data_IF_547296578711
#
_entry.id   IF_547296578711
#
_cell.length_a   1.000
_cell.length_b   1.000
_cell.length_c   1.000
_cell.angle_alpha   90.00
_cell.angle_beta   90.00
_cell.angle_gamma   90.00
#
_symmetry.space_group_name_H-M   'P 1'
#
loop_
_entity.id
_entity.type
_entity.pdbx_description
1 polymer ?
#
# COMPACT_ATOMS: atom_id res chain seq x y z
N UNK A 1 -11.77 38.82 -21.72
CA UNK A 1 -11.72 37.52 -22.85
C UNK A 1 -11.47 35.98 -22.80
N UNK A 2 -12.57 35.33 -22.90
CA UNK A 2 -11.59 33.80 -22.64
C UNK A 2 -11.43 33.54 -23.16
N UNK A 3 -9.58 32.50 -22.82
CA UNK A 3 -9.21 31.57 -23.26
C UNK A 3 -9.69 30.81 -24.35
N UNK A 4 -10.17 31.16 -25.42
CA UNK A 4 -10.35 29.43 -26.84
C UNK A 4 -9.13 29.09 -27.69
N UNK A 5 -8.22 28.60 -27.00
CA UNK A 5 -6.74 27.87 -27.98
C UNK A 5 -7.48 27.28 -28.99
N UNK A 6 -7.01 27.00 -30.22
CA UNK A 6 -7.15 26.89 -31.57
C UNK A 6 -7.37 25.27 -31.41
N UNK A 7 -7.86 24.49 -32.75
CA UNK A 7 -7.67 23.20 -32.48
C UNK A 7 -6.84 22.38 -32.37
N UNK A 8 -5.30 22.65 -32.90
CA UNK A 8 -4.30 22.42 -33.19
C UNK A 8 -3.70 22.67 -31.94
N UNK A 9 -4.20 23.29 -31.00
CA UNK A 9 -3.19 23.76 -30.19
C UNK A 9 -4.38 22.83 -28.67
N UNK A 10 -5.77 22.36 -28.78
CA UNK A 10 -6.33 21.68 -27.94
C UNK A 10 -5.50 20.05 -28.41
N UNK A 11 -5.41 19.61 -29.77
CA UNK A 11 -4.74 18.45 -29.83
C UNK A 11 -3.50 18.57 -29.05
N UNK A 12 -2.76 19.15 -29.13
CA UNK A 12 -1.64 19.55 -28.65
C UNK A 12 -1.44 18.91 -26.81
N UNK A 13 -2.49 19.64 -26.37
CA UNK A 13 -3.02 19.83 -24.85
C UNK A 13 -3.09 18.65 -24.58
N UNK A 14 -3.66 17.57 -25.40
CA UNK A 14 -4.56 16.39 -25.38
C UNK A 14 -3.56 15.33 -25.94
N UNK A 15 -2.59 15.26 -26.66
CA UNK A 15 -1.83 14.56 -26.50
C UNK A 15 -0.81 14.76 -25.05
N UNK A 16 -0.21 15.90 -24.74
CA UNK A 16 0.62 15.96 -24.27
C UNK A 16 -0.09 15.59 -22.28
N UNK A 17 -1.48 15.92 -22.15
CA UNK A 17 -2.07 15.12 -20.86
C UNK A 17 -2.00 13.04 -21.01
N UNK A 18 -1.73 12.97 -22.21
CA UNK A 18 -2.08 11.78 -22.34
C UNK A 18 -0.51 10.94 -21.96
N UNK A 19 0.65 12.02 -22.29
CA UNK A 19 1.85 11.26 -22.39
C UNK A 19 2.36 11.47 -20.59
N UNK A 20 1.79 12.31 -20.25
CA UNK A 20 1.87 12.85 -18.96
C UNK A 20 1.34 11.63 -17.92
N UNK A 21 -0.09 11.53 -18.73
CA UNK A 21 -0.97 10.27 -17.63
C UNK A 21 -0.56 9.32 -17.55
N UNK A 22 -0.01 8.67 -18.94
CA UNK A 22 0.74 7.68 -19.35
C UNK A 22 2.09 7.31 -18.71
N UNK A 23 2.87 7.83 -18.74
CA UNK A 23 3.90 8.67 -17.40
C UNK A 23 4.09 8.35 -15.97
N UNK A 24 2.78 8.96 -15.70
CA UNK A 24 2.08 8.41 -14.17
C UNK A 24 1.74 7.29 -14.03
N UNK A 25 0.77 6.58 -14.99
CA UNK A 25 0.37 5.23 -14.59
C UNK A 25 1.65 4.36 -14.70
N UNK A 26 2.74 4.24 -15.12
CA UNK A 26 3.43 3.18 -15.35
C UNK A 26 4.68 3.45 -14.04
N UNK A 27 4.27 4.55 -13.18
CA UNK A 27 5.43 4.76 -12.37
C UNK A 27 4.90 4.60 -10.95
N UNK A 28 5.38 3.37 -9.96
CA UNK A 28 5.31 3.24 -8.55
C UNK A 28 5.75 4.56 -8.26
N UNK A 29 4.98 4.82 -7.00
CA UNK A 29 5.60 6.50 -6.95
C UNK A 29 6.70 6.10 -5.77
N UNK A 30 7.74 6.20 -6.29
CA UNK A 30 9.34 6.63 -5.96
C UNK A 30 9.61 7.51 -5.75
N UNK A 31 10.26 7.85 -4.35
CA UNK A 31 10.44 9.11 -3.86
C UNK A 31 10.68 10.38 -4.39
N UNK A 32 11.78 9.97 -5.54
CA UNK A 32 12.32 11.12 -6.19
C UNK A 32 12.52 11.48 -7.66
N UNK A 33 10.69 11.32 -7.91
CA UNK A 33 9.96 11.72 -9.18
C UNK A 33 9.77 12.98 -9.36
N UNK A 34 9.86 13.97 -8.73
CA UNK A 34 9.05 15.27 -9.14
C UNK A 34 9.94 15.68 -10.38
N UNK A 35 11.20 15.46 -9.90
CA UNK A 35 12.22 16.11 -11.15
C UNK A 35 12.32 15.68 -12.30
N UNK A 36 12.05 14.42 -12.70
CA UNK A 36 12.08 13.53 -13.76
C UNK A 36 10.68 14.00 -14.28
N UNK A 37 9.55 14.37 -13.85
CA UNK A 37 8.52 15.00 -14.12
C UNK A 37 8.44 16.20 -14.68
N UNK A 38 8.91 17.45 -13.94
CA UNK A 38 9.50 18.67 -14.55
C UNK A 38 10.89 18.60 -15.48
N UNK A 39 11.66 17.69 -15.60
CA UNK A 39 12.48 17.29 -16.39
C UNK A 39 11.86 17.05 -18.32
N UNK A 40 10.76 16.48 -17.70
CA UNK A 40 10.04 16.02 -19.22
C UNK A 40 9.09 17.08 -19.46
N UNK A 41 8.66 17.91 -18.65
CA UNK A 41 7.92 19.11 -19.05
C UNK A 41 8.76 20.07 -19.91
N UNK A 42 10.09 20.16 -19.63
CA UNK A 42 11.01 20.91 -20.28
C UNK A 42 11.20 20.48 -21.93
N UNK A 43 11.17 19.34 -22.32
CA UNK A 43 11.25 18.72 -23.71
C UNK A 43 10.16 18.75 -23.87
N UNK A 44 8.85 19.44 -23.40
CA UNK A 44 7.60 19.24 -24.69
C UNK A 44 8.11 20.39 -25.81
N UNK A 45 8.11 20.31 -27.18
CA UNK A 45 8.08 21.56 -28.07
C UNK A 45 7.17 22.50 -28.13
N UNK A 46 7.47 23.52 -27.90
CA UNK A 46 6.36 24.45 -28.09
C UNK A 46 7.07 26.09 -27.65
N UNK A 47 6.59 26.86 -28.75
CA UNK A 47 6.42 28.42 -28.51
C UNK A 47 5.41 29.14 -28.61
N UNK A 48 5.93 29.98 -27.92
CA UNK A 48 4.74 31.43 -27.40
C UNK A 48 4.35 31.73 -26.10
N UNK A 49 4.13 32.67 -25.80
CA UNK A 49 3.50 33.28 -24.39
C UNK A 49 2.60 32.29 -23.92
N UNK A 50 1.57 31.97 -24.47
CA UNK A 50 0.39 31.54 -23.56
C UNK A 50 1.11 29.49 -23.01
N UNK A 51 2.24 28.98 -24.22
CA UNK A 51 2.81 28.26 -24.08
C UNK A 51 3.60 27.85 -22.52
N UNK A 52 4.19 29.11 -22.29
CA UNK A 52 4.60 29.47 -21.19
C UNK A 52 4.46 29.56 -19.99
N UNK A 53 3.14 30.30 -19.90
CA UNK A 53 1.97 30.04 -19.16
C UNK A 53 1.49 28.67 -18.46
N UNK A 54 1.24 28.16 -19.64
CA UNK A 54 0.64 26.40 -19.34
C UNK A 54 1.40 25.66 -18.78
N UNK A 55 2.97 26.10 -19.04
CA UNK A 55 4.08 25.10 -18.43
C UNK A 55 4.19 25.36 -17.00
N UNK A 56 4.15 27.08 -17.08
CA UNK A 56 4.12 26.93 -15.22
C UNK A 56 3.50 26.72 -14.30
N UNK A 57 2.21 26.59 -15.00
CA UNK A 57 0.60 26.38 -14.49
C UNK A 57 0.46 25.00 -14.14
N UNK A 58 1.34 23.95 -15.13
CA UNK A 58 1.66 23.04 -14.79
C UNK A 58 2.86 22.26 -13.85
N UNK A 59 3.64 22.96 -14.11
CA UNK A 59 4.72 22.88 -12.93
C UNK A 59 4.06 23.01 -11.50
N UNK A 60 3.50 24.03 -11.01
CA UNK A 60 2.96 24.78 -10.27
C UNK A 60 1.52 24.05 -9.65
N UNK A 61 1.27 23.37 -10.52
CA UNK A 61 0.14 22.30 -9.82
C UNK A 61 0.50 20.77 -9.64
N UNK A 62 2.07 20.40 -10.79
CA UNK A 62 2.73 19.30 -10.10
C UNK A 62 3.52 19.45 -8.69
N UNK A 63 3.81 20.74 -8.66
CA UNK A 63 4.71 20.86 -7.26
C UNK A 63 3.80 20.74 -6.34
N UNK A 64 2.52 21.56 -6.38
CA UNK A 64 1.36 21.32 -5.38
C UNK A 64 0.71 19.96 -4.95
N UNK A 65 0.70 19.16 -5.99
CA UNK A 65 0.18 17.73 -5.57
C UNK A 65 1.07 16.67 -4.82
N UNK A 66 2.22 17.54 -5.41
CA UNK A 66 3.70 16.54 -4.22
C UNK A 66 3.93 17.11 -3.15
N UNK A 67 3.48 18.17 -2.82
CA UNK A 67 3.22 18.61 -1.32
C UNK A 67 2.48 18.25 -0.35
N UNK A 68 1.23 18.14 -1.21
CA UNK A 68 -0.18 17.78 -0.56
C UNK A 68 0.70 15.88 -0.38
N UNK A 69 0.86 15.46 -1.28
CA UNK A 69 1.33 13.79 -1.08
C UNK A 69 1.87 13.47 -0.12
N UNK A 70 3.27 14.56 0.21
CA UNK A 70 4.05 14.69 1.12
C UNK A 70 3.87 14.90 2.34
N UNK A 71 2.73 16.02 2.79
CA UNK A 71 2.19 16.01 3.70
C UNK A 71 1.14 14.70 3.78
N UNK A 72 0.84 14.04 3.34
CA UNK A 72 -0.72 12.98 3.69
C UNK A 72 0.42 11.91 3.92
N UNK A 73 1.52 11.37 3.13
CA UNK A 73 2.40 10.73 3.83
C UNK A 73 3.22 11.17 5.16
N UNK A 74 3.61 12.11 5.41
CA UNK A 74 4.39 12.91 6.93
C UNK A 74 2.88 12.58 7.73
N UNK A 75 1.69 13.00 7.23
CA UNK A 75 0.55 12.91 8.30
C UNK A 75 0.41 11.29 8.57
N UNK A 76 0.56 10.61 7.98
CA UNK A 76 0.59 9.15 8.09
C UNK A 76 1.86 8.54 8.42
N UNK A 77 2.90 9.05 8.77
CA UNK A 77 4.13 8.32 8.92
C UNK A 77 3.78 8.75 10.71
N UNK A 78 3.76 7.62 10.93
CA UNK A 78 3.31 7.49 12.53
C UNK A 78 4.18 8.42 13.47
N UNK A 79 3.89 8.67 14.66
CA UNK A 79 5.11 9.63 15.50
C UNK A 79 5.84 9.06 15.54
N UNK A 80 5.68 7.64 15.73
CA UNK A 80 7.14 6.45 15.61
C UNK A 80 7.54 5.46 15.05
N UNK A 81 8.01 5.60 14.07
CA UNK A 81 8.44 5.06 12.60
C UNK A 81 8.68 3.65 12.90
N UNK A 82 9.26 3.08 13.93
CA UNK A 82 9.59 2.24 14.12
C UNK A 82 7.90 1.26 14.60
N UNK A 83 6.97 1.95 14.50
CA UNK A 83 5.59 0.50 14.42
C UNK A 83 5.48 0.59 13.31
N UNK A 84 5.52 1.78 12.34
CA UNK A 84 5.68 1.11 11.05
C UNK A 84 6.39 0.34 10.03
N UNK A 85 7.64 0.48 10.82
CA UNK A 85 8.71 -0.75 10.19
C UNK A 85 8.41 -2.28 10.94
N UNK A 86 7.58 -2.34 12.41
CA UNK A 86 7.11 -3.62 12.77
C UNK A 86 5.61 -4.20 11.70
N UNK A 87 4.73 -2.93 11.34
CA UNK A 87 3.87 -3.21 10.65
C UNK A 87 4.30 -3.78 9.40
N UNK A 88 5.47 -3.01 8.63
CA UNK A 88 5.53 -3.65 7.15
C UNK A 88 6.22 -5.06 7.42
N UNK A 89 6.81 -5.20 8.34
CA UNK A 89 7.67 -6.70 8.59
C UNK A 89 6.61 -7.65 8.82
N UNK A 90 5.39 -6.83 9.66
CA UNK A 90 4.55 -8.25 9.54
C UNK A 90 3.72 -8.63 8.55
N UNK A 91 3.68 -7.51 7.82
CA UNK A 91 2.90 -8.01 6.13
C UNK A 91 4.19 -8.68 5.14
N UNK A 92 5.00 -8.85 5.57
CA UNK A 92 6.28 -9.93 4.79
C UNK A 92 5.46 -11.53 5.53
N UNK A 93 4.17 -11.90 5.36
CA UNK A 93 3.84 -12.64 5.68
C UNK A 93 4.31 -14.56 5.92
N UNK A 94 5.28 -14.56 4.75
CA UNK A 94 6.02 -15.54 4.56
C UNK A 94 6.96 -16.03 6.04
N UNK A 95 7.51 -14.86 6.54
CA UNK A 95 7.91 -14.60 7.75
C UNK A 95 7.41 -15.27 9.11
N UNK A 96 7.82 -17.05 8.92
CA UNK A 96 7.13 -17.56 10.52
C UNK A 96 8.09 -17.40 11.48
N UNK A 97 9.52 -16.54 11.31
CA UNK A 97 10.06 -16.52 12.95
C UNK A 97 10.08 -15.43 13.11
N UNK A 98 9.29 -14.10 13.10
CA UNK A 98 8.72 -12.75 12.82
C UNK A 98 8.75 -12.69 14.28
N UNK A 99 9.14 -11.96 15.66
CA UNK A 99 8.96 -11.83 16.63
C UNK A 99 9.23 -10.56 17.15
N UNK A 100 8.47 -9.39 18.07
CA UNK A 100 9.10 -8.44 18.58
C UNK A 100 10.46 -8.67 19.19
N UNK A 101 11.15 -10.03 19.56
CA UNK A 101 12.28 -9.64 19.92
C UNK A 101 13.21 -9.77 19.15
N UNK A 102 12.79 -10.35 18.02
CA UNK A 102 14.02 -9.95 16.43
C UNK A 102 13.66 -8.51 16.05
N UNK A 103 12.68 -7.91 15.96
CA UNK A 103 12.09 -6.57 15.15
C UNK A 103 12.88 -5.47 16.40
N UNK A 104 12.76 -5.62 17.53
CA UNK A 104 13.37 -4.86 18.55
C UNK A 104 14.99 -4.78 18.24
N UNK A 105 15.42 -6.19 18.09
CA UNK A 105 16.85 -6.12 17.99
C UNK A 105 17.51 -5.75 16.84
N UNK A 106 16.69 -5.55 15.51
CA UNK A 106 17.00 -4.87 14.31
C UNK A 106 17.24 -3.67 14.44
N UNK A 107 15.84 -3.41 15.24
CA UNK A 107 15.76 -1.42 15.31
C UNK A 107 16.23 -0.80 16.59
N UNK A 108 17.56 -1.65 17.28
CA UNK A 108 18.35 -1.54 18.43
C UNK A 108 17.79 -0.90 19.49
N UNK A 109 16.26 -1.35 20.22
CA UNK A 109 15.28 -1.22 21.06
C UNK A 109 15.19 -2.30 21.83
N UNK A 110 14.87 -2.34 23.09
CA UNK A 110 14.34 -2.82 23.90
C UNK A 110 13.02 -3.54 23.91
N UNK A 111 12.96 -5.10 24.16
CA UNK A 111 11.61 -5.53 23.70
C UNK A 111 10.49 -4.89 24.14
N UNK A 112 9.94 -4.78 25.28
CA UNK A 112 9.19 -3.81 26.29
C UNK A 112 9.08 -2.74 25.86
N UNK A 113 10.07 -2.00 25.39
CA UNK A 113 9.87 -0.89 25.18
C UNK A 113 9.11 -0.46 23.83
N UNK A 114 9.66 -1.34 22.87
CA UNK A 114 9.01 -1.54 21.38
C UNK A 114 7.24 -1.97 21.75
N UNK A 115 7.46 -3.38 22.42
CA UNK A 115 5.46 -3.87 22.32
C UNK A 115 4.54 -2.22 23.07
N UNK A 116 5.19 -1.84 24.24
CA UNK A 116 4.57 -0.68 24.89
C UNK A 116 4.13 0.31 23.58
N UNK A 117 5.09 1.26 22.83
CA UNK A 117 5.00 1.90 21.69
C UNK A 117 4.17 1.50 20.88
N UNK A 118 4.10 -0.06 20.51
CA UNK A 118 3.24 -0.31 19.32
C UNK A 118 1.64 -0.97 20.01
N UNK A 119 1.87 -1.13 21.41
CA UNK A 119 0.56 -0.58 22.08
C UNK A 119 -0.22 0.08 21.63
N UNK A 120 0.53 1.39 22.38
CA UNK A 120 -0.25 2.55 22.77
C UNK A 120 -0.77 3.37 20.86
N UNK A 121 0.23 2.40 19.82
CA UNK A 121 -0.17 3.25 18.61
C UNK A 121 -1.37 2.28 17.98
N UNK A 122 -1.44 1.39 18.38
CA UNK A 122 -2.38 0.17 17.28
C UNK A 122 -3.01 -0.19 18.34
N UNK A 123 -3.04 0.06 19.44
CA UNK A 123 -4.04 -0.52 20.57
C UNK A 123 -4.33 -1.95 20.84
N UNK A 124 -3.49 -2.21 19.88
CA UNK A 124 -3.42 -4.36 20.14
C UNK A 124 -2.25 -4.74 20.34
N UNK A 125 -1.42 -5.73 20.81
CA UNK A 125 -0.50 -6.27 21.42
C UNK A 125 0.26 -6.77 20.20
N UNK A 126 1.50 -6.85 19.98
CA UNK A 126 2.24 -7.27 18.63
C UNK A 126 1.41 -8.88 18.49
N UNK A 127 1.43 -9.76 19.11
CA UNK A 127 1.02 -10.84 18.50
C UNK A 127 -0.28 -11.25 18.55
N UNK A 128 -1.68 -10.36 18.49
CA UNK A 128 -2.63 -10.46 18.56
C UNK A 128 -2.75 -9.91 17.27
N UNK A 129 -1.96 -8.69 16.88
CA UNK A 129 -2.13 -8.05 15.62
C UNK A 129 -1.59 -8.90 14.41
N UNK A 130 -0.22 -9.91 14.67
CA UNK A 130 0.29 -10.54 13.64
C UNK A 130 -0.69 -11.46 13.27
N UNK A 131 -0.81 -12.15 14.26
CA UNK A 131 -2.27 -13.43 14.22
C UNK A 131 -3.33 -12.89 13.25
N UNK A 132 -4.06 -11.68 13.64
CA UNK A 132 -4.83 -10.90 13.10
C UNK A 132 -4.60 -10.84 11.23
N UNK A 133 -3.50 -10.15 11.19
CA UNK A 133 -3.31 -9.92 9.66
C UNK A 133 -2.91 -10.93 9.14
N UNK A 134 -2.23 -12.46 9.75
CA UNK A 134 -2.15 -13.75 9.27
C UNK A 134 -3.47 -14.25 8.98
N UNK A 135 -4.24 -13.95 9.91
CA UNK A 135 -5.92 -15.09 9.43
C UNK A 135 -6.16 -13.78 8.04
N UNK A 136 -6.82 -12.75 8.39
CA UNK A 136 -6.57 -12.13 7.06
C UNK A 136 -6.09 -12.61 5.70
N UNK A 137 -4.82 -12.79 5.89
CA UNK A 137 -4.04 -13.23 4.80
C UNK A 137 -4.54 -14.78 4.11
N UNK A 138 -4.89 -15.40 5.08
CA UNK A 138 -5.21 -16.79 4.85
C UNK A 138 -6.73 -16.65 3.96
N UNK A 139 -7.11 -15.94 4.62
CA UNK A 139 -8.75 -16.11 4.38
C UNK A 139 -8.94 -15.16 2.68
N UNK A 140 -7.75 -14.26 2.33
CA UNK A 140 -7.78 -14.16 1.24
C UNK A 140 -7.37 -15.20 -0.28
N UNK A 141 -6.10 -15.92 0.35
CA UNK A 141 -5.76 -17.10 -0.29
C UNK A 141 -6.64 -17.79 -0.76
N UNK A 142 -7.47 -18.63 0.29
CA UNK A 142 -8.77 -18.92 0.44
C UNK A 142 -9.88 -18.87 -0.44
N UNK A 143 -9.75 -17.59 -0.94
CA UNK A 143 -10.69 -17.01 -1.72
C UNK A 143 -10.13 -16.81 -2.85
N UNK A 144 -9.43 -16.66 -3.48
CA UNK A 144 -8.27 -16.92 -4.67
C UNK A 144 -7.74 -17.48 -4.93
N UNK A 145 -7.60 -18.27 -4.10
CA UNK A 145 -6.80 -19.69 -4.95
C UNK A 145 -7.42 -20.95 -4.77
N UNK A 146 -7.05 -21.80 -5.14
CA UNK A 146 -6.83 -23.17 -5.50
C UNK A 146 -6.20 -24.73 -3.72
N UNK A 147 -5.28 -23.45 -3.30
CA UNK A 147 -4.07 -23.99 -2.46
C UNK A 147 -4.60 -24.78 -1.79
N UNK A 148 -4.28 -26.26 -1.00
CA UNK A 148 -4.45 -26.91 -0.17
C UNK A 148 -4.71 -25.89 1.60
N UNK A 149 -5.15 -26.59 2.28
CA UNK A 149 -4.62 -25.87 3.71
C UNK A 149 -4.00 -25.98 3.88
N UNK A 150 -3.20 -26.98 4.35
CA UNK A 150 -1.48 -27.00 4.55
C UNK A 150 -0.69 -25.58 3.78
N UNK A 151 -1.03 -25.93 3.07
CA UNK A 151 -0.24 -24.56 1.65
C UNK A 151 -0.91 -23.54 2.40
N UNK A 152 -2.04 -23.32 2.32
CA UNK A 152 -2.76 -21.80 3.14
C UNK A 152 -2.06 -21.20 4.75
N UNK A 153 -2.09 -22.69 5.32
CA UNK A 153 -1.43 -21.75 6.49
C UNK A 153 -0.11 -22.24 6.89
N UNK A 154 0.88 -22.80 6.19
CA UNK A 154 2.20 -22.30 5.94
C UNK A 154 2.49 -21.18 4.76
N UNK A 155 1.67 -20.63 3.92
CA UNK A 155 2.15 -19.66 3.27
C UNK A 155 2.04 -18.04 4.44
N UNK A 156 0.75 -18.22 5.05
CA UNK A 156 0.26 -16.88 5.67
C UNK A 156 1.19 -17.44 7.24
N UNK A 157 2.13 -17.88 7.50
CA UNK A 157 3.37 -17.78 8.27
C UNK A 157 2.55 -18.39 9.78
N UNK A 158 1.82 -19.46 9.89
CA UNK A 158 1.05 -19.98 11.19
C UNK A 158 2.49 -21.58 11.10
N UNK A 159 3.03 -21.89 11.94
CA UNK A 159 3.97 -23.23 12.10
C UNK A 159 2.95 -24.42 12.54
N UNK A 160 1.87 -23.88 13.05
CA UNK A 160 0.69 -25.15 13.45
C UNK A 160 -0.89 -25.15 12.83
N UNK A 161 -1.06 -26.01 11.60
CA UNK A 161 -2.33 -25.80 11.56
C UNK A 161 -3.95 -26.07 12.68
N UNK A 162 -2.78 -26.73 13.72
CA UNK A 162 -4.24 -26.77 15.14
C UNK A 162 -4.16 -25.20 15.50
N UNK A 163 -3.45 -24.67 15.82
CA UNK A 163 -3.93 -23.36 16.41
C UNK A 163 -4.15 -22.33 15.03
N UNK A 164 -3.93 -22.41 13.90
CA UNK A 164 -4.56 -21.65 13.06
C UNK A 164 -6.15 -22.08 13.10
N UNK A 165 -6.27 -23.25 13.37
CA UNK A 165 -7.86 -23.61 12.89
C UNK A 165 -8.57 -23.09 14.33
N UNK A 166 -8.04 -23.25 15.81
CA UNK A 166 -8.62 -22.31 16.67
C UNK A 166 -8.88 -20.72 16.57
N UNK A 167 -7.57 -20.28 16.15
CA UNK A 167 -7.91 -18.87 16.06
C UNK A 167 -8.35 -18.44 14.86
N UNK A 168 -8.84 -18.94 13.66
CA UNK A 168 -9.90 -18.38 12.56
C UNK A 168 -11.39 -19.06 12.98
N UNK A 169 -11.68 -20.17 13.60
CA UNK A 169 -12.99 -20.53 14.38
C UNK A 169 -12.96 -19.08 15.25
N UNK A 170 -12.38 -18.85 16.22
CA UNK A 170 -12.88 -17.83 17.01
C UNK A 170 -13.08 -16.23 16.17
N UNK A 171 -12.31 -16.15 15.29
CA UNK A 171 -12.21 -14.96 14.16
C UNK A 171 -13.70 -14.68 13.38
N UNK A 172 -13.70 -16.44 12.83
CA UNK A 172 -14.45 -15.63 11.82
C UNK A 172 -15.93 -16.93 11.70
N UNK A 173 -16.26 -17.75 13.08
CA UNK A 173 -17.25 -18.17 13.88
C UNK A 173 -17.30 -19.56 13.66
N UNK A 174 -16.20 -19.95 12.37
CA UNK A 174 -16.47 -21.01 11.35
C UNK A 174 -15.08 -21.60 11.34
N UNK A 175 -15.32 -23.12 10.72
CA UNK A 175 -13.62 -23.60 10.40
C UNK A 175 -13.57 -23.04 9.06
N UNK A 176 -12.21 -23.44 8.82
CA UNK A 176 -11.39 -22.70 7.62
C UNK A 176 -12.06 -23.25 6.38
N UNK A 177 -12.23 -24.60 6.89
CA UNK A 177 -12.94 -25.25 5.47
C UNK A 177 -14.27 -24.71 5.30
N UNK A 178 -15.07 -24.85 5.95
CA UNK A 178 -16.87 -24.46 5.99
C UNK A 178 -16.55 -23.15 5.67
N UNK A 179 -15.88 -22.19 6.60
CA UNK A 179 -15.89 -20.70 5.86
C UNK A 179 -15.43 -20.66 3.99
N UNK A 180 -14.72 -21.73 3.46
CA UNK A 180 -14.26 -21.61 2.38
C UNK A 180 -15.27 -21.99 1.24
N UNK A 181 -16.07 -23.22 1.92
CA UNK A 181 -17.29 -23.58 1.01
C UNK A 181 -18.35 -22.33 1.14
N UNK A 182 -18.59 -21.65 2.05
CA UNK A 182 -19.61 -20.59 1.90
C UNK A 182 -19.19 -19.72 1.00
N UNK A 183 -17.86 -19.20 1.10
CA UNK A 183 -17.36 -18.35 0.25
C UNK A 183 -17.70 -18.61 -1.39
N UNK A 184 -17.15 -19.69 -1.62
CA UNK A 184 -16.98 -20.23 -2.77
C UNK A 184 -18.62 -20.23 -3.48
N UNK A 185 -19.50 -20.84 -2.43
CA UNK A 185 -21.23 -20.61 -2.84
C UNK A 185 -21.53 -19.55 -3.07
N UNK A 186 -21.56 -18.46 -2.53
CA UNK A 186 -21.66 -16.93 -2.73
C UNK A 186 -21.12 -16.41 -3.86
N UNK A 187 -20.17 -17.26 -4.56
CA UNK A 187 -19.45 -16.76 -5.94
C UNK A 187 -20.26 -17.01 -7.23
N UNK A 188 -20.72 -18.47 -6.96
CA UNK A 188 -21.34 -18.77 -7.98
C UNK A 188 -23.31 -18.27 -8.02
N UNK A 189 -23.42 -17.39 -6.83
CA UNK A 189 -24.49 -17.22 -6.99
C UNK A 189 -25.06 -15.53 -7.72
N UNK A 190 -24.17 -14.79 -7.90
CA UNK A 190 -24.17 -13.39 -8.09
C UNK A 190 -23.39 -13.22 -9.59
#
# INVERSE_FOLDING_TARGET
>A
DAFNPSLDTRKRMAFQLTVINHGLSQTNFEKNRPQELLALLKEIPGSGKYFHEIQAYLKQFISTCYQILANLQSAQSSQYPCVDAVIDAIHEFSNKEISLKTLASQLNMHPSYLGNIFHQQTGYYFNDYLNEERLKYAAELMKETGLKMKEIVDQSGFSSQTYFNRLFKRKYGTSPLAWRREMKSKEFVG
#
